data_IF_582315503336
#
_entry.id   IF_582315503336
#
_cell.length_a   1.000
_cell.length_b   1.000
_cell.length_c   1.000
_cell.angle_alpha   90.00
_cell.angle_beta   90.00
_cell.angle_gamma   90.00
#
_symmetry.space_group_name_H-M   'P 1'
#
loop_
_entity.id
_entity.type
_entity.pdbx_description
1 polymer ?
#
# COMPACT_ATOMS: atom_id res chain seq x y z
N UNK A 1 16.39 -2.66 -4.62
CA UNK A 1 15.88 -4.16 -4.45
C UNK A 1 15.12 -4.10 -5.84
N UNK A 2 14.73 -4.59 -6.99
CA UNK A 2 14.30 -4.38 -8.49
C UNK A 2 12.27 -4.48 -8.09
N UNK A 3 11.85 -3.67 -8.50
CA UNK A 3 10.35 -3.60 -8.60
C UNK A 3 10.27 -4.95 -9.69
N UNK A 4 9.45 -5.74 -9.63
CA UNK A 4 9.37 -6.75 -10.18
C UNK A 4 8.26 -6.47 -11.42
N UNK A 5 8.76 -6.92 -12.39
CA UNK A 5 7.91 -6.47 -13.64
C UNK A 5 6.21 -6.40 -13.57
N UNK A 6 5.69 -6.88 -12.05
CA UNK A 6 3.92 -7.17 -11.86
C UNK A 6 3.38 -5.82 -11.25
N UNK A 7 4.32 -4.62 -11.25
CA UNK A 7 4.04 -3.20 -10.79
C UNK A 7 3.05 -2.27 -11.97
N UNK A 8 3.65 -2.42 -13.11
CA UNK A 8 2.75 -1.66 -14.30
C UNK A 8 1.47 -2.54 -14.16
N UNK A 9 1.63 -3.84 -14.30
CA UNK A 9 0.59 -4.53 -14.65
C UNK A 9 -0.71 -4.20 -13.97
N UNK A 10 -0.76 -4.14 -12.87
CA UNK A 10 -1.34 -3.95 -11.41
C UNK A 10 -1.92 -2.75 -11.37
N UNK A 11 -1.02 -1.64 -12.06
CA UNK A 11 -1.09 -0.23 -12.02
C UNK A 11 -2.76 -0.10 -13.04
N UNK A 12 -2.71 -0.49 -13.95
CA UNK A 12 -3.52 -0.66 -15.73
C UNK A 12 -4.67 -1.47 -14.70
N UNK A 13 -4.44 -2.63 -13.96
CA UNK A 13 -5.53 -3.43 -13.85
C UNK A 13 -6.42 -2.32 -12.53
N UNK A 14 -5.62 -1.95 -12.12
CA UNK A 14 -6.56 -1.21 -10.74
C UNK A 14 -6.49 0.57 -11.17
N UNK A 15 -6.53 0.66 -12.59
CA UNK A 15 -6.55 2.44 -13.39
C UNK A 15 -7.99 2.82 -12.18
N UNK A 16 -7.75 4.36 -12.04
CA UNK A 16 -9.43 4.91 -11.25
C UNK A 16 -9.75 4.32 -9.92
N UNK A 17 -9.09 3.35 -9.15
CA UNK A 17 -8.87 2.70 -7.74
C UNK A 17 -7.81 3.27 -6.99
N UNK A 18 -8.48 4.25 -6.01
CA UNK A 18 -7.39 4.17 -4.96
C UNK A 18 -6.85 3.36 -3.74
N UNK A 19 -6.15 3.18 -2.96
CA UNK A 19 -5.70 2.96 -1.75
C UNK A 19 -5.18 3.29 -0.50
N UNK A 20 -5.13 2.82 0.52
CA UNK A 20 -4.36 3.17 1.43
C UNK A 20 -3.93 1.88 2.27
N UNK A 21 -2.65 2.70 3.02
CA UNK A 21 -2.13 1.57 3.84
C UNK A 21 -2.43 2.06 4.97
N UNK A 22 -3.35 0.81 5.28
CA UNK A 22 -4.07 0.58 6.79
C UNK A 22 -3.29 -0.28 8.22
N UNK A 23 -3.03 0.23 9.25
CA UNK A 23 -3.32 -0.20 10.19
C UNK A 23 -3.90 -1.17 11.16
N UNK A 24 -3.46 -2.52 11.23
CA UNK A 24 -4.45 -3.75 10.99
C UNK A 24 -4.91 -3.06 13.00
N UNK A 25 -3.60 -3.27 14.25
CA UNK A 25 -3.54 -2.95 14.96
C UNK A 25 -4.06 -1.80 15.69
N UNK A 26 -4.51 -0.70 14.87
CA UNK A 26 -4.50 0.46 15.16
C UNK A 26 -6.32 0.89 14.66
N UNK A 27 -6.66 0.70 13.93
CA UNK A 27 -7.69 0.50 12.79
C UNK A 27 -8.11 1.88 12.14
N UNK A 28 -6.67 2.37 11.68
CA UNK A 28 -6.77 3.75 11.45
C UNK A 28 -6.17 3.42 10.01
N UNK A 29 -6.43 4.74 9.14
CA UNK A 29 -5.05 4.38 7.40
C UNK A 29 -3.61 5.45 8.16
N UNK A 30 -3.24 4.40 7.48
CA UNK A 30 -1.45 5.34 7.55
C UNK A 30 -1.16 6.49 6.50
N UNK A 31 -1.71 6.21 5.09
CA UNK A 31 -1.60 7.04 3.83
C UNK A 31 -2.55 7.32 3.70
N UNK A 32 -2.97 8.69 3.04
CA UNK A 32 -3.83 8.88 2.43
C UNK A 32 -4.07 8.03 1.16
N UNK A 33 -5.21 7.89 0.30
CA UNK A 33 -5.80 7.13 -0.59
C UNK A 33 -5.29 7.55 -2.12
N UNK A 34 -4.00 7.07 -2.86
CA UNK A 34 -3.36 6.90 -3.81
C UNK A 34 -3.34 5.59 -4.48
N UNK A 35 -2.88 5.56 -6.19
CA UNK A 35 -2.63 4.60 -7.04
C UNK A 35 -2.16 3.14 -6.18
N UNK A 36 -2.36 2.22 -6.62
CA UNK A 36 -1.93 1.13 -6.09
C UNK A 36 -0.43 0.99 -5.77
N UNK A 37 0.56 1.18 -6.88
CA UNK A 37 1.81 1.48 -7.04
C UNK A 37 2.20 2.39 -5.88
N UNK A 38 1.69 2.94 -5.69
CA UNK A 38 2.31 4.45 -4.53
C UNK A 38 1.65 3.80 -3.19
N UNK A 39 0.96 2.94 -2.84
CA UNK A 39 0.57 2.72 -1.76
C UNK A 39 1.49 1.40 -1.99
N UNK A 40 1.46 0.79 -2.43
CA UNK A 40 2.94 -0.19 -2.09
C UNK A 40 4.15 0.14 -1.98
N UNK A 41 4.51 1.28 -2.35
CA UNK A 41 5.66 1.76 -2.06
C UNK A 41 5.66 2.60 -0.67
N UNK A 42 4.76 2.99 -0.06
CA UNK A 42 4.44 3.06 0.93
C UNK A 42 4.30 2.44 2.05
N UNK A 43 3.57 1.22 1.93
CA UNK A 43 3.99 -0.44 2.36
C UNK A 43 5.24 -0.70 2.84
N UNK A 44 5.84 -0.55 1.87
CA UNK A 44 7.28 -1.23 1.66
C UNK A 44 7.99 -0.11 2.79
N UNK A 45 7.95 0.85 2.50
CA UNK A 45 8.76 1.88 3.62
C UNK A 45 8.20 2.03 4.82
N UNK A 46 7.24 1.70 4.98
CA UNK A 46 6.16 1.32 6.60
C UNK A 46 6.99 0.44 7.24
N UNK A 47 6.71 -0.62 6.38
CA UNK A 47 7.39 -2.06 6.61
C UNK A 47 8.89 -1.98 7.50
N UNK A 48 10.05 -1.54 6.57
CA UNK A 48 10.96 -1.45 6.89
C UNK A 48 11.44 -0.26 7.98
N UNK A 49 10.38 0.95 8.53
CA UNK A 49 11.13 1.72 9.26
C UNK A 49 10.58 1.78 10.84
N UNK A 50 8.88 0.88 10.66
CA UNK A 50 8.38 0.65 11.97
C UNK A 50 8.75 -1.03 12.71
N UNK A 51 9.02 -1.52 11.75
CA UNK A 51 8.77 -3.48 11.82
C UNK A 51 7.60 -3.71 12.24
N UNK A 52 7.24 -4.80 11.09
CA UNK A 52 6.08 -5.38 10.73
C UNK A 52 5.26 -5.72 12.24
N UNK A 53 5.89 -5.37 13.67
CA UNK A 53 5.25 -5.91 14.67
C UNK A 53 3.39 -5.73 15.09
N UNK A 54 2.81 -4.69 14.22
CA UNK A 54 1.37 -4.69 14.54
C UNK A 54 0.56 -5.09 13.15
N UNK A 55 1.02 -5.34 12.18
CA UNK A 55 0.21 -6.01 10.72
C UNK A 55 -0.38 -4.44 10.00
N UNK A 56 -0.39 -4.47 9.09
CA UNK A 56 -0.27 -3.36 8.18
C UNK A 56 -0.78 -4.31 6.66
N UNK A 57 -1.65 -3.43 5.94
CA UNK A 57 -2.74 -3.61 4.78
C UNK A 57 -2.86 -2.67 3.95
N UNK A 58 -3.35 -3.35 2.85
CA UNK A 58 -3.72 -2.54 1.84
C UNK A 58 -5.18 -2.60 1.36
N UNK A 59 -5.93 -1.25 2.03
CA UNK A 59 -7.47 -1.03 1.45
C UNK A 59 -7.37 -0.75 0.54
N UNK A 60 -8.58 -0.61 -0.50
CA UNK A 60 -9.03 -0.28 -1.09
C UNK A 60 -10.09 0.34 -1.01
N UNK A 61 -10.21 2.46 -1.34
CA UNK A 61 -11.31 3.16 -0.87
C UNK A 61 -12.18 3.35 -1.84
N UNK A 62 -13.66 3.20 -1.98
CA UNK A 62 -14.83 3.10 -2.44
C UNK A 62 -14.75 4.60 -2.04
#
# INVERSE_FOLDING_TARGET
MTRTAISPLLDELFEGRTFEVYSIAGDSPLTEPAPFGETMDALERIVETSGAGNGVDIRERK
#
